data_IF_238002420040
#
_entry.id   IF_238002420040
#
_cell.length_a   1.000
_cell.length_b   1.000
_cell.length_c   1.000
_cell.angle_alpha   90.00
_cell.angle_beta   90.00
_cell.angle_gamma   90.00
#
_symmetry.space_group_name_H-M   'P 1'
#
loop_
_entity.id
_entity.type
_entity.pdbx_description
1 polymer ?
#
# COMPACT_ATOMS: atom_id res chain seq x y z
N UNK A 1 1.14 31.78 -10.29
CA UNK A 1 -0.48 32.57 -10.01
C UNK A 1 -0.95 32.13 -11.57
N UNK A 2 -2.33 31.90 -11.82
CA UNK A 2 -2.83 31.50 -12.93
C UNK A 2 -3.61 32.91 -12.75
N UNK A 3 -3.27 33.97 -14.23
CA UNK A 3 -3.99 34.86 -14.14
C UNK A 3 -5.36 34.93 -14.74
N UNK A 4 -6.43 35.59 -14.52
CA UNK A 4 -8.15 35.31 -14.55
C UNK A 4 -7.55 35.41 -16.21
N UNK A 5 -8.91 34.40 -16.62
CA UNK A 5 -8.97 35.28 -18.04
C UNK A 5 -9.24 36.37 -18.97
N UNK A 6 -10.30 37.09 -18.09
CA UNK A 6 -10.81 38.12 -18.42
C UNK A 6 -9.28 39.43 -18.14
N UNK A 7 -8.08 38.89 -17.57
CA UNK A 7 -7.13 40.22 -17.90
C UNK A 7 -5.98 39.65 -18.63
N UNK A 8 -6.14 38.90 -19.36
CA UNK A 8 -5.16 38.35 -20.52
C UNK A 8 -5.46 38.99 -21.84
N UNK A 9 -4.77 40.11 -21.95
CA UNK A 9 -4.62 41.10 -23.04
C UNK A 9 -3.52 40.28 -24.32
N UNK A 10 -2.94 39.45 -23.59
CA UNK A 10 -1.74 39.28 -25.12
C UNK A 10 -1.33 37.61 -24.99
N UNK A 11 -0.60 37.51 -26.32
CA UNK A 11 -0.45 36.02 -26.48
C UNK A 11 0.36 35.57 -24.96
N UNK A 12 1.02 36.14 -24.51
CA UNK A 12 2.42 35.82 -23.95
C UNK A 12 1.79 35.64 -22.42
N UNK A 13 0.76 36.23 -22.22
CA UNK A 13 -0.37 36.06 -21.06
C UNK A 13 -1.00 34.67 -20.66
N UNK A 14 -1.36 33.86 -22.17
CA UNK A 14 -2.14 32.90 -22.59
C UNK A 14 -1.13 32.05 -22.19
N UNK A 15 0.02 31.90 -22.85
CA UNK A 15 1.13 31.26 -22.55
C UNK A 15 1.63 30.96 -21.45
N UNK A 16 1.84 31.97 -20.91
CA UNK A 16 2.24 31.98 -18.67
C UNK A 16 1.24 31.33 -18.73
N UNK A 17 -0.03 31.70 -18.79
CA UNK A 17 -1.43 31.04 -17.70
C UNK A 17 -0.95 29.59 -18.00
N UNK A 18 -1.34 29.05 -19.45
CA UNK A 18 -1.24 27.70 -19.53
C UNK A 18 0.04 26.63 -18.83
N UNK A 19 0.79 27.24 -19.06
CA UNK A 19 2.41 26.91 -18.30
C UNK A 19 2.28 26.82 -16.68
N UNK A 20 1.86 27.81 -16.25
CA UNK A 20 1.33 27.22 -14.40
C UNK A 20 0.53 26.38 -14.57
N UNK A 21 -0.31 26.36 -15.41
CA UNK A 21 -1.69 25.14 -15.48
C UNK A 21 -1.05 23.82 -15.52
N UNK A 22 -0.19 23.48 -16.28
CA UNK A 22 0.58 22.26 -16.65
C UNK A 22 1.35 22.16 -15.64
N UNK A 23 2.55 23.13 -14.85
CA UNK A 23 2.60 22.69 -13.81
C UNK A 23 2.33 22.26 -12.70
N UNK A 24 0.57 22.81 -12.07
CA UNK A 24 -0.27 22.68 -10.93
C UNK A 24 -0.74 21.30 -11.36
N UNK A 25 -0.89 20.66 -12.68
CA UNK A 25 -1.93 19.70 -12.97
C UNK A 25 -0.43 18.53 -12.50
N UNK A 26 0.94 18.27 -13.03
CA UNK A 26 2.04 17.73 -12.79
C UNK A 26 2.21 17.87 -11.12
N UNK A 27 1.96 18.65 -10.42
CA UNK A 27 1.93 18.50 -8.83
C UNK A 27 0.79 17.92 -8.43
N UNK A 28 -0.37 18.20 -8.69
CA UNK A 28 -1.32 17.53 -8.31
C UNK A 28 -1.47 15.96 -9.08
N UNK A 29 -1.09 15.45 -10.00
CA UNK A 29 -0.76 14.45 -10.17
C UNK A 29 0.26 13.49 -9.65
N UNK A 30 1.25 13.71 -9.01
CA UNK A 30 2.08 13.64 -7.98
C UNK A 30 1.60 13.24 -6.52
N UNK A 31 0.83 14.28 -6.39
CA UNK A 31 0.19 14.39 -5.20
C UNK A 31 -0.93 13.08 -5.06
N UNK A 32 -1.70 13.04 -6.41
CA UNK A 32 -2.57 11.93 -6.40
C UNK A 32 -1.62 10.44 -6.63
N UNK A 33 -0.40 10.40 -6.69
CA UNK A 33 0.27 8.74 -6.61
C UNK A 33 0.39 9.14 -5.26
N UNK A 34 0.99 9.63 -4.40
CA UNK A 34 1.34 9.57 -3.20
C UNK A 34 -0.27 8.69 -1.96
N UNK A 35 -1.32 9.47 -2.63
CA UNK A 35 -2.56 8.94 -1.79
C UNK A 35 -2.69 7.62 -2.53
N UNK A 36 -2.78 7.48 -3.44
CA UNK A 36 -3.01 5.77 -4.26
C UNK A 36 -1.96 5.11 -3.60
N UNK A 37 -0.58 5.52 -3.50
CA UNK A 37 -0.30 4.40 -2.56
C UNK A 37 -0.21 4.22 -1.13
N UNK A 38 -0.82 5.46 -0.44
CA UNK A 38 -1.00 5.26 1.29
C UNK A 38 -2.02 4.81 1.24
N UNK A 39 -3.35 4.83 0.10
CA UNK A 39 -4.35 4.27 0.15
C UNK A 39 -4.19 2.38 -0.02
N UNK A 40 -3.15 1.70 -0.81
CA UNK A 40 -2.88 0.88 -1.14
C UNK A 40 -2.37 0.12 -0.04
N UNK A 41 -1.25 0.96 0.86
CA UNK A 41 -0.73 0.47 1.96
C UNK A 41 -1.70 0.42 3.12
N UNK A 42 -2.92 1.18 3.28
CA UNK A 42 -3.38 0.80 3.91
C UNK A 42 -4.51 -0.28 3.92
N UNK A 43 -4.89 -0.64 2.45
CA UNK A 43 -5.71 -1.71 2.19
C UNK A 43 -4.68 -3.27 2.81
N UNK A 44 -3.82 -3.11 2.17
CA UNK A 44 -2.82 -3.99 2.32
C UNK A 44 -2.38 -4.49 3.87
N UNK A 45 -2.67 -3.66 4.79
CA UNK A 45 -2.35 -4.32 6.27
C UNK A 45 -3.88 -4.46 6.42
N UNK A 46 -4.92 -3.81 6.23
CA UNK A 46 -6.40 -4.86 6.48
C UNK A 46 -6.45 -6.01 6.18
N UNK A 47 -5.97 -6.86 4.96
CA UNK A 47 -5.70 -7.96 4.67
C UNK A 47 -5.43 -8.80 5.46
N UNK A 48 -4.21 -8.20 6.20
CA UNK A 48 -3.03 -8.89 7.21
C UNK A 48 -3.73 -9.18 8.39
N UNK A 49 -4.69 -8.28 8.90
CA UNK A 49 -5.29 -8.46 10.25
C UNK A 49 -6.95 -9.05 9.96
N UNK A 50 -6.95 -9.90 8.63
CA UNK A 50 -7.60 -11.27 9.15
C UNK A 50 -7.42 -12.01 9.84
N UNK A 51 -7.67 -12.68 11.02
CA UNK A 51 -7.17 -13.75 12.29
C UNK A 51 -6.81 -15.16 11.43
N UNK A 52 -5.93 -15.24 11.66
CA UNK A 52 -5.13 -16.46 11.44
C UNK A 52 -6.38 -16.79 12.11
N UNK A 53 -7.12 -18.21 11.14
CA UNK A 53 -7.70 -19.43 11.83
C UNK A 53 -6.51 -20.19 11.50
N UNK A 54 -5.92 -20.42 12.84
CA UNK A 54 -5.36 -21.75 13.06
C UNK A 54 -6.40 -22.92 13.12
N UNK A 55 -6.55 -23.60 12.33
CA UNK A 55 -6.98 -24.79 12.60
C UNK A 55 -6.03 -25.66 13.60
N UNK A 56 -6.82 -25.75 14.67
CA UNK A 56 -6.10 -26.82 15.66
C UNK A 56 -6.14 -28.07 15.81
N UNK A 57 -4.97 -28.74 15.23
CA UNK A 57 -4.59 -29.43 14.27
C UNK A 57 -4.06 -30.86 15.75
N UNK A 58 -4.90 -31.35 15.85
CA UNK A 58 -4.61 -32.21 17.39
C UNK A 58 -3.23 -33.14 16.65
N UNK A 59 -2.29 -33.27 15.76
CA UNK A 59 -1.24 -33.91 15.31
C UNK A 59 0.00 -34.16 16.03
N UNK A 60 0.19 -33.06 17.05
CA UNK A 60 1.55 -32.75 17.69
C UNK A 60 1.82 -33.78 19.06
N UNK A 61 0.31 -34.75 19.30
CA UNK A 61 0.70 -35.26 20.64
C UNK A 61 0.79 -36.66 20.35
N UNK A 62 0.75 -37.38 18.72
CA UNK A 62 0.88 -38.31 18.45
C UNK A 62 2.25 -39.30 17.90
N UNK A 63 2.76 -37.90 17.77
CA UNK A 63 4.55 -37.87 17.46
C UNK A 63 5.43 -37.92 18.50
N UNK A 64 5.02 -37.11 19.79
CA UNK A 64 5.50 -37.17 20.75
C UNK A 64 5.86 -38.60 21.72
N UNK A 65 4.78 -39.15 21.83
CA UNK A 65 4.97 -40.77 22.06
C UNK A 65 5.55 -41.77 21.45
N UNK A 66 6.08 -41.94 20.55
CA UNK A 66 6.37 -42.43 19.83
C UNK A 66 8.10 -42.71 19.72
N UNK A 67 8.92 -41.14 20.13
CA UNK A 67 10.00 -40.68 20.13
C UNK A 67 10.27 -41.44 21.55
N UNK A 68 9.52 -41.40 22.45
CA UNK A 68 10.07 -41.69 23.77
C UNK A 68 9.74 -43.31 24.10
N UNK A 69 9.35 -43.89 23.10
CA UNK A 69 9.60 -45.53 23.37
C UNK A 69 10.46 -45.94 22.91
N UNK A 70 11.26 -45.53 22.33
CA UNK A 70 12.37 -46.18 21.10
C UNK A 70 13.87 -45.90 21.99
N UNK A 71 13.50 -44.76 23.45
CA UNK A 71 15.25 -44.55 23.98
C UNK A 71 15.49 -44.95 24.97
N UNK A 72 14.73 -45.95 25.19
CA UNK A 72 14.61 -47.30 26.74
C UNK A 72 15.20 -48.48 26.44
N UNK A 73 15.52 -48.84 24.95
CA UNK A 73 15.93 -50.42 24.29
C UNK A 73 17.17 -50.19 24.03
N UNK A 74 18.30 -49.55 24.53
CA UNK A 74 19.80 -49.73 23.76
C UNK A 74 20.33 -49.59 25.13
N UNK A 75 20.24 -50.43 25.84
CA UNK A 75 21.12 -51.03 27.02
C UNK A 75 22.23 -52.54 26.97
#
# INVERSE_FOLDING_TARGET
>A
MIRPLAYCESINHFEHSIDTIDNRIQELLELRKQYVAGHKALQNVEADESPEFIPENDSIHALNSMITASLHQSR
#
